data_IF_532185644265
#
_entry.id   IF_532185644265
#
_cell.length_a   1.000
_cell.length_b   1.000
_cell.length_c   1.000
_cell.angle_alpha   90.00
_cell.angle_beta   90.00
_cell.angle_gamma   90.00
#
_symmetry.space_group_name_H-M   'P 1'
#
loop_
_entity.id
_entity.type
_entity.pdbx_description
1 polymer ?
#
# COMPACT_ATOMS: atom_id res chain seq x y z
N UNK A 1 18.55 8.95 11.95
CA UNK A 1 17.26 7.84 11.47
C UNK A 1 16.04 8.03 12.70
N UNK A 2 16.74 7.83 13.71
CA UNK A 2 15.61 8.37 14.86
C UNK A 2 15.00 9.12 15.17
N UNK A 3 15.57 10.39 15.10
CA UNK A 3 14.51 11.40 14.79
C UNK A 3 13.54 11.92 14.28
N UNK A 4 13.98 11.30 12.89
CA UNK A 4 12.76 12.20 11.77
C UNK A 4 11.81 10.83 12.15
N UNK A 5 11.89 9.51 12.72
CA UNK A 5 11.03 8.41 12.97
C UNK A 5 9.89 9.41 13.98
N UNK A 6 10.41 9.92 15.18
CA UNK A 6 9.68 10.33 16.34
C UNK A 6 8.81 11.66 15.69
N UNK A 7 8.70 12.12 14.78
CA UNK A 7 8.43 13.29 14.23
C UNK A 7 7.38 12.94 13.03
N UNK A 8 7.89 11.90 12.44
CA UNK A 8 6.91 11.17 11.13
C UNK A 8 5.60 10.50 11.81
N UNK A 9 5.91 9.89 12.76
CA UNK A 9 5.06 9.17 13.68
C UNK A 9 3.56 9.83 13.48
N UNK A 10 3.80 10.90 14.71
CA UNK A 10 2.63 11.51 15.64
C UNK A 10 2.23 12.43 13.82
N UNK A 11 3.22 13.02 13.30
CA UNK A 11 2.75 14.04 11.89
C UNK A 11 1.63 13.00 11.16
N UNK A 12 1.93 11.99 10.72
CA UNK A 12 1.05 11.25 10.04
C UNK A 12 -0.41 10.91 10.44
N UNK A 13 -0.09 10.67 11.73
CA UNK A 13 -1.80 9.95 12.58
C UNK A 13 -1.78 11.28 13.00
N UNK A 14 -1.53 12.42 13.00
CA UNK A 14 -2.67 13.63 13.09
C UNK A 14 -3.20 14.10 11.84
N UNK A 15 -2.59 14.33 10.61
CA UNK A 15 -2.45 14.41 9.39
C UNK A 15 -3.78 14.10 8.63
N UNK A 16 -3.17 12.33 9.00
CA UNK A 16 -4.84 11.32 8.59
C UNK A 16 -6.20 11.05 8.91
N UNK A 17 -6.22 11.33 11.06
CA UNK A 17 -6.82 11.48 11.56
C UNK A 17 -7.65 13.03 11.33
N UNK A 18 -7.58 13.89 10.46
CA UNK A 18 -7.87 14.98 10.29
C UNK A 18 -8.33 15.25 8.70
N UNK A 19 -7.54 14.73 8.10
CA UNK A 19 -8.12 14.65 6.45
C UNK A 19 -9.12 13.55 6.19
N UNK A 20 -9.36 12.60 7.28
CA UNK A 20 -10.40 10.96 7.11
C UNK A 20 -11.45 11.76 6.98
N UNK A 21 -11.96 12.60 7.49
CA UNK A 21 -13.53 12.81 7.83
C UNK A 21 -13.95 14.12 6.80
N UNK A 22 -12.99 14.63 6.29
CA UNK A 22 -12.95 15.51 4.98
C UNK A 22 -13.37 14.55 3.82
N UNK A 23 -12.16 13.46 3.82
CA UNK A 23 -11.91 12.45 2.97
C UNK A 23 -13.51 11.87 2.67
N UNK A 24 -13.63 10.92 4.07
CA UNK A 24 -15.19 9.76 3.89
C UNK A 24 -16.32 11.08 3.80
N UNK A 25 -16.48 12.53 3.80
CA UNK A 25 -17.86 13.41 3.40
C UNK A 25 -17.74 13.41 1.80
N UNK A 26 -16.19 13.80 1.30
CA UNK A 26 -16.06 14.11 0.26
C UNK A 26 -16.28 12.78 -0.82
N UNK A 27 -16.32 11.47 -0.10
CA UNK A 27 -16.67 9.79 -0.82
C UNK A 27 -17.64 9.49 -0.98
N UNK A 28 -18.71 9.95 -0.13
CA UNK A 28 -20.15 10.01 0.36
C UNK A 28 -20.65 10.84 -0.45
N UNK A 29 -20.26 11.75 -0.94
CA UNK A 29 -20.88 12.72 -2.33
C UNK A 29 -21.14 12.55 -3.40
N UNK A 30 -19.52 11.24 -3.89
CA UNK A 30 -19.12 11.26 -4.68
C UNK A 30 -19.65 9.82 -5.08
N UNK A 31 -21.14 9.46 -4.40
CA UNK A 31 -22.02 8.22 -4.53
C UNK A 31 -20.76 6.81 -4.56
N UNK A 32 -19.57 6.97 -3.81
CA UNK A 32 -18.68 5.49 -3.96
C UNK A 32 -19.19 4.64 -2.55
N UNK A 33 -20.34 4.61 -2.76
CA UNK A 33 -20.64 3.21 -2.05
C UNK A 33 -20.62 2.14 -2.64
N UNK A 34 -20.14 0.73 -2.07
CA UNK A 34 -19.92 -0.17 -2.02
C UNK A 34 -21.46 -1.21 -2.52
N UNK A 35 -21.60 -1.45 -4.16
CA UNK A 35 -22.76 -2.05 -4.05
C UNK A 35 -22.66 -3.30 -3.34
N UNK A 36 -23.96 -3.67 -3.02
CA UNK A 36 -24.50 -4.70 -2.07
C UNK A 36 -24.29 -6.14 -3.17
N UNK A 37 -23.07 -7.49 -2.31
CA UNK A 37 -23.64 -8.25 -3.20
C UNK A 37 -24.59 -9.59 -2.85
N UNK A 38 -25.28 -9.89 -3.89
CA UNK A 38 -26.79 -10.35 -4.07
C UNK A 38 -26.53 -11.65 -2.48
N UNK A 39 -25.47 -12.54 -2.76
CA UNK A 39 -25.08 -13.71 -1.95
C UNK A 39 -24.73 -13.28 -1.09
N UNK A 40 -24.70 -12.01 -0.08
CA UNK A 40 -23.93 -12.29 1.73
C UNK A 40 -25.54 -12.22 2.45
N UNK A 41 -24.92 -12.42 4.09
CA UNK A 41 -26.18 -12.87 4.94
C UNK A 41 -26.73 -11.22 5.01
N UNK A 42 -27.96 -10.83 5.35
CA UNK A 42 -28.61 -9.44 5.79
C UNK A 42 -27.96 -8.89 6.32
N UNK A 43 -26.85 -9.08 7.41
CA UNK A 43 -26.51 -7.95 8.17
C UNK A 43 -24.96 -7.74 7.19
N UNK A 44 -24.59 -7.87 6.20
CA UNK A 44 -23.57 -7.45 5.44
C UNK A 44 -24.53 -6.04 4.52
N UNK A 45 -25.74 -5.90 4.61
CA UNK A 45 -26.20 -4.97 4.01
C UNK A 45 -26.03 -3.57 4.48
N UNK A 46 -25.39 -3.49 6.07
CA UNK A 46 -25.22 -2.42 6.69
C UNK A 46 -24.06 -1.54 6.41
N UNK A 47 -22.71 -2.53 5.68
CA UNK A 47 -22.17 -1.55 5.02
C UNK A 47 -22.25 -1.41 3.95
N UNK A 48 -23.62 -0.98 3.53
CA UNK A 48 -24.33 -0.66 2.36
C UNK A 48 -23.45 1.66 2.74
N UNK A 49 -22.74 1.58 1.71
CA UNK A 49 -22.89 3.23 2.20
C UNK A 49 -21.03 4.03 2.61
N UNK A 50 -20.28 3.17 3.30
CA UNK A 50 -19.19 3.25 3.87
C UNK A 50 -18.31 3.96 2.51
N UNK A 51 -17.69 4.68 2.82
CA UNK A 51 -16.69 5.05 1.34
C UNK A 51 -15.95 3.95 0.98
N UNK A 52 -15.64 3.53 -0.24
CA UNK A 52 -14.79 2.83 -0.50
C UNK A 52 -13.20 3.37 -0.95
N UNK A 53 -11.65 3.13 -0.62
CA UNK A 53 -10.68 4.12 -1.59
C UNK A 53 -9.94 4.67 -0.52
N UNK A 54 -10.28 4.12 1.27
CA UNK A 54 -9.86 5.13 2.18
C UNK A 54 -8.08 4.57 2.32
N UNK A 55 -7.79 4.06 1.43
CA UNK A 55 -6.29 3.85 1.63
C UNK A 55 -5.50 4.36 0.62
N UNK A 56 -6.09 5.24 -0.45
CA UNK A 56 -5.46 6.62 -1.00
C UNK A 56 -4.91 7.40 -0.28
N UNK A 57 -6.23 7.43 0.51
CA UNK A 57 -4.85 8.84 1.60
C UNK A 57 -4.09 8.38 2.18
N UNK A 58 -4.22 7.04 3.03
CA UNK A 58 -2.87 6.82 3.39
C UNK A 58 -1.76 6.64 2.53
N UNK A 59 -1.80 6.03 1.76
CA UNK A 59 -0.73 6.04 0.92
C UNK A 59 -0.57 7.38 0.41
N UNK A 60 -0.91 8.41 0.45
CA UNK A 60 -0.21 9.96 -0.13
C UNK A 60 -0.08 10.63 1.18
N UNK A 61 -0.60 10.46 2.47
CA UNK A 61 -0.34 11.23 3.77
C UNK A 61 1.28 10.09 4.18
N UNK A 62 1.21 9.62 3.96
CA UNK A 62 2.35 8.06 4.72
C UNK A 62 3.69 9.13 3.28
N UNK A 63 3.68 9.28 2.00
CA UNK A 63 4.90 9.73 1.09
C UNK A 63 5.00 10.39 1.46
N UNK A 64 4.47 11.77 1.78
CA UNK A 64 4.53 13.35 2.35
C UNK A 64 5.28 13.08 3.33
N UNK A 65 4.65 12.80 4.61
CA UNK A 65 5.38 12.65 5.91
C UNK A 65 6.98 12.49 5.28
N UNK A 66 6.64 10.67 4.65
CA UNK A 66 8.10 10.55 4.76
C UNK A 66 9.00 11.34 4.25
N UNK A 67 8.54 12.29 3.36
CA UNK A 67 9.56 13.03 2.12
C UNK A 67 9.98 14.21 3.00
N UNK A 68 9.16 14.53 4.16
CA UNK A 68 9.55 15.50 4.67
C UNK A 68 10.39 15.14 5.94
N UNK A 69 10.13 13.87 6.46
CA UNK A 69 10.70 13.43 7.69
C UNK A 69 12.12 13.21 7.54
N UNK A 70 11.92 12.11 6.14
CA UNK A 70 13.27 11.38 6.03
C UNK A 70 14.17 11.48 4.67
N UNK A 71 13.75 12.79 4.32
CA UNK A 71 14.61 13.43 3.20
C UNK A 71 14.87 12.32 2.04
N UNK A 72 15.76 12.24 1.01
CA UNK A 72 15.74 11.74 -0.59
C UNK A 72 16.88 10.27 -0.40
N UNK A 73 16.90 10.30 0.86
CA UNK A 73 18.04 8.41 1.13
C UNK A 73 17.29 7.40 -0.20
N UNK A 74 18.27 6.87 -0.99
CA UNK A 74 17.71 5.88 -1.86
C UNK A 74 17.39 4.75 -1.44
N UNK A 75 17.20 4.30 -0.31
CA UNK A 75 16.39 3.14 0.22
C UNK A 75 15.25 3.67 0.48
N UNK A 76 14.86 5.00 1.08
CA UNK A 76 13.56 5.41 1.33
C UNK A 76 12.72 5.56 0.20
N UNK A 77 13.36 6.14 -0.84
CA UNK A 77 12.76 6.58 -2.30
C UNK A 77 12.47 5.00 -2.80
N UNK A 78 13.23 4.03 -2.78
CA UNK A 78 12.88 2.38 -3.44
C UNK A 78 11.41 2.38 -2.60
N UNK A 79 11.44 2.12 -1.29
CA UNK A 79 10.36 2.18 -0.44
C UNK A 79 9.16 2.25 -0.89
N UNK A 80 9.29 4.12 -0.52
CA UNK A 80 8.16 4.91 -1.13
C UNK A 80 7.94 4.64 -2.44
N UNK A 81 8.33 4.23 -3.58
CA UNK A 81 8.30 3.79 -4.86
C UNK A 81 7.60 2.33 -5.03
N UNK A 82 7.88 1.53 -4.13
CA UNK A 82 7.06 0.42 -3.92
C UNK A 82 6.12 0.31 -3.47
N UNK A 83 6.05 1.82 -2.13
CA UNK A 83 4.43 1.43 -1.35
C UNK A 83 3.40 2.36 -2.75
N UNK A 84 3.99 3.24 -3.46
CA UNK A 84 3.42 3.92 -4.37
C UNK A 84 2.34 3.14 -5.49
N UNK A 85 3.66 2.14 -5.99
CA UNK A 85 2.89 1.27 -6.94
C UNK A 85 1.97 0.25 -6.43
N UNK A 86 2.22 -0.54 -5.48
CA UNK A 86 1.01 -1.56 -4.66
C UNK A 86 -0.16 -0.74 -4.77
N UNK A 87 0.00 0.62 -3.88
CA UNK A 87 -0.78 1.66 -3.58
C UNK A 87 -1.93 2.11 -4.93
N UNK A 88 -1.09 1.91 -5.99
CA UNK A 88 -1.77 2.23 -7.51
C UNK A 88 -2.31 1.36 -8.12
N UNK A 89 -1.98 -0.01 -7.95
CA UNK A 89 -2.85 -1.21 -8.04
C UNK A 89 -4.15 -1.38 -7.26
N UNK A 90 -4.05 -1.66 -6.18
CA UNK A 90 -4.91 -0.94 -5.33
C UNK A 90 -5.77 -0.24 -5.32
N UNK A 91 -5.87 1.02 -5.71
CA UNK A 91 -6.50 2.06 -6.53
C UNK A 91 -7.45 1.69 -7.63
N UNK A 92 -6.95 1.08 -8.40
CA UNK A 92 -7.14 0.46 -9.97
C UNK A 92 -8.24 -0.28 -9.45
N UNK A 93 -7.86 -1.45 -8.63
CA UNK A 93 -8.94 -2.32 -8.31
C UNK A 93 -9.68 -2.15 -7.59
N UNK A 94 -9.85 -0.85 -6.95
CA UNK A 94 -10.96 -0.41 -6.08
C UNK A 94 -12.15 0.33 -6.62
N UNK A 95 -10.91 1.10 -7.58
CA UNK A 95 -11.79 2.14 -8.51
C UNK A 95 -12.36 1.30 -9.77
N UNK A 96 -12.12 0.24 -9.94
CA UNK A 96 -12.82 -0.85 -10.98
C UNK A 96 -14.08 -1.56 -10.44
N UNK A 97 -14.33 -1.94 -9.00
CA UNK A 97 -15.30 -2.21 -8.57
C UNK A 97 -16.32 -0.92 -8.13
N UNK A 98 -15.97 -0.45 -8.20
CA UNK A 98 -16.88 1.14 -7.93
C UNK A 98 -17.46 1.36 -9.56
N UNK A 99 -16.37 1.54 -10.54
CA UNK A 99 -17.00 2.12 -11.81
C UNK A 99 -17.98 0.46 -12.51
N UNK A 100 -17.38 -0.48 -12.11
CA UNK A 100 -17.92 -1.11 -12.91
C UNK A 100 -19.32 -2.31 -11.93
N UNK A 101 -19.41 -1.65 -10.74
CA UNK A 101 -20.76 -2.01 -10.20
C UNK A 101 -20.93 -3.25 -9.47
N UNK A 102 -19.45 -3.47 -8.93
CA UNK A 102 -19.65 -5.46 -9.05
C UNK A 102 -18.66 -5.11 -8.13
N UNK A 103 -18.83 -6.34 -7.10
CA UNK A 103 -17.91 -6.82 -6.11
C UNK A 103 -16.51 -7.19 -6.58
N UNK A 104 -16.33 -7.19 -7.87
CA UNK A 104 -14.92 -8.09 -8.58
C UNK A 104 -14.22 -7.14 -9.07
N UNK A 105 -13.08 -6.87 -8.48
CA UNK A 105 -12.11 -5.62 -9.16
C UNK A 105 -11.71 -6.27 -10.56
N UNK A 106 -10.09 -5.96 -9.99
CA UNK A 106 -9.22 -6.65 -11.23
C UNK A 106 -9.06 -8.25 -11.72
N UNK A 107 -8.76 -8.53 -12.39
CA UNK A 107 -8.81 -10.59 -12.12
C UNK A 107 -7.26 -10.85 -11.03
N UNK A 108 -7.86 -11.75 -10.38
CA UNK A 108 -6.56 -11.81 -9.75
C UNK A 108 -5.46 -11.99 -10.29
N UNK A 109 -4.85 -12.61 -11.64
CA UNK A 109 -4.00 -13.05 -11.92
C UNK A 109 -3.47 -11.79 -12.84
N UNK A 110 -4.13 -11.09 -12.84
CA UNK A 110 -4.04 -9.63 -13.49
C UNK A 110 -2.96 -9.03 -12.20
N UNK A 111 -3.58 -8.77 -11.27
CA UNK A 111 -3.58 -8.21 -10.01
C UNK A 111 -1.99 -8.74 -9.28
N UNK A 112 -1.95 -9.97 -9.39
CA UNK A 112 -0.69 -10.79 -8.91
C UNK A 112 0.71 -10.32 -10.10
N UNK A 113 0.22 -10.50 -11.20
CA UNK A 113 1.54 -10.06 -12.21
C UNK A 113 1.82 -8.28 -12.25
N UNK A 114 0.97 -8.01 -11.75
CA UNK A 114 1.21 -6.34 -11.43
C UNK A 114 2.08 -6.62 -10.15
N UNK A 115 1.65 -7.18 -9.17
CA UNK A 115 2.46 -7.10 -7.51
C UNK A 115 3.83 -7.66 -8.41
N UNK A 116 3.93 -8.77 -8.96
CA UNK A 116 5.03 -9.10 -8.95
C UNK A 116 6.09 -8.57 -10.02
N UNK A 117 5.53 -8.30 -10.63
CA UNK A 117 5.95 -7.35 -11.83
C UNK A 117 6.88 -5.80 -10.88
N UNK A 118 6.40 -5.06 -9.97
CA UNK A 118 6.42 -4.16 -9.22
C UNK A 118 7.84 -4.89 -8.11
N UNK A 119 7.29 -6.32 -7.76
CA UNK A 119 8.34 -6.62 -6.95
C UNK A 119 10.14 -6.47 -7.44
N UNK A 120 10.29 -7.53 -8.73
CA UNK A 120 10.77 -7.56 -9.54
C UNK A 120 11.66 -6.16 -9.97
N UNK A 121 10.94 -4.83 -10.20
CA UNK A 121 11.43 -3.74 -10.38
C UNK A 121 12.45 -2.99 -8.82
N UNK A 122 11.75 -3.67 -7.80
CA UNK A 122 11.86 -2.95 -6.63
C UNK A 122 13.31 -3.86 -6.22
N UNK A 123 13.40 -5.42 -6.37
CA UNK A 123 14.82 -6.09 -6.09
C UNK A 123 16.02 -5.58 -7.19
N UNK A 124 15.36 -5.14 -8.55
CA UNK A 124 16.59 -4.55 -9.08
C UNK A 124 16.72 -3.42 -8.86
N UNK A 125 15.87 -2.14 -8.43
CA UNK A 125 16.63 -0.98 -7.26
C UNK A 125 17.52 -1.54 -6.17
N UNK A 126 16.73 -2.22 -5.56
CA UNK A 126 17.83 -2.59 -4.18
C UNK A 126 19.14 -3.18 -4.32
N UNK A 127 18.96 -4.03 -5.56
CA UNK A 127 20.64 -4.36 -6.55
C UNK A 127 21.47 -3.07 -6.32
N UNK A 128 20.55 -2.53 -7.49
CA UNK A 128 21.45 -1.19 -7.64
C UNK A 128 22.10 -0.23 -6.78
N UNK A 129 21.36 0.34 -6.02
CA UNK A 129 21.67 1.10 -4.90
C UNK A 129 22.68 0.45 -3.49
N UNK A 130 22.92 -0.69 -3.91
CA UNK A 130 24.06 -1.71 -2.92
C UNK A 130 23.59 -2.40 -1.87
N UNK A 131 22.21 -2.37 -1.44
CA UNK A 131 21.61 -2.67 -0.67
C UNK A 131 20.40 -3.74 -0.43
N UNK A 132 20.89 -4.87 -1.24
CA UNK A 132 20.46 -6.40 -1.37
C UNK A 132 21.56 -7.16 -0.65
N UNK A 133 20.95 -8.12 0.05
CA UNK A 133 21.39 -9.16 0.87
C UNK A 133 20.68 -10.44 0.13
N UNK A 134 21.42 -11.58 -0.40
CA UNK A 134 21.26 -12.69 -0.50
C UNK A 134 21.28 -14.05 0.85
N UNK A 135 22.08 -13.11 1.84
CA UNK A 135 22.10 -13.73 3.77
C UNK A 135 20.82 -13.71 4.28
N UNK A 136 20.19 -15.20 4.45
CA UNK A 136 19.03 -15.12 5.34
C UNK A 136 19.79 -15.64 6.49
N UNK A 137 19.37 -14.88 7.45
CA UNK A 137 19.73 -15.18 9.12
C UNK A 137 18.71 -16.11 9.91
N UNK A 138 19.15 -17.96 10.04
CA UNK A 138 18.15 -18.54 11.24
C UNK A 138 17.95 -18.26 12.00
N UNK A 139 16.86 -18.21 12.54
CA UNK A 139 17.18 -17.66 14.10
C UNK A 139 16.98 -19.02 14.79
N UNK A 140 16.31 -19.97 14.11
CA UNK A 140 16.34 -21.13 15.11
C UNK A 140 17.81 -22.06 15.24
N UNK A 141 18.94 -21.87 14.19
CA UNK A 141 19.87 -22.51 14.07
C UNK A 141 20.92 -21.65 14.28
N UNK A 142 20.76 -20.26 14.77
CA UNK A 142 21.73 -19.23 14.45
C UNK A 142 22.66 -19.47 13.47
N UNK A 143 22.38 -19.44 12.00
CA UNK A 143 22.92 -19.87 11.32
C UNK A 143 22.55 -19.07 9.80
N UNK A 144 23.77 -18.43 9.09
CA UNK A 144 23.16 -17.56 7.93
C UNK A 144 23.70 -18.53 6.30
N UNK A 145 22.15 -18.26 6.22
CA UNK A 145 22.65 -19.23 4.53
C UNK A 145 22.21 -18.33 3.70
N UNK A 146 23.29 -18.14 3.33
CA UNK A 146 24.03 -17.47 1.61
C UNK A 146 23.16 -18.20 0.64
N UNK A 147 22.07 -17.84 0.21
CA UNK A 147 20.68 -18.27 -1.34
C UNK A 147 21.39 -18.22 -2.36
N UNK A 148 22.17 -16.94 -2.47
CA UNK A 148 22.96 -16.65 -3.69
C UNK A 148 21.84 -15.86 -5.04
N UNK A 149 21.99 -16.84 -5.95
CA UNK A 149 21.05 -16.49 -7.25
C UNK A 149 19.72 -17.36 -7.31
N UNK A 150 19.91 -17.79 -6.21
CA UNK A 150 18.09 -18.97 -5.48
C UNK A 150 17.79 -17.93 -4.67
N UNK A 151 18.28 -16.68 -4.39
CA UNK A 151 17.70 -15.51 -3.71
C UNK A 151 16.34 -14.56 -4.54
N UNK A 152 15.12 -14.31 -4.65
CA UNK A 152 14.34 -14.38 -5.65
C UNK A 152 14.72 -12.58 -5.18
#
# INVERSE_FOLDING_TARGET
MREGVLIALPAAFLFSALAFPIFIKRMHFLQYGQQIREDGPAEHAIKAGTPTMGGALFVTVTIAICLITGGLLPILLAVLFLLLSCGLIGFIDDYLKVVRRQSLGLKARSKLAGEAAVAIIFLAILKMIGQYSSVIWVPIFNTEIDLGLTYP
#
